data_IF_590136368706
#
_entry.id   IF_590136368706
#
_cell.length_a   1.000
_cell.length_b   1.000
_cell.length_c   1.000
_cell.angle_alpha   90.00
_cell.angle_beta   90.00
_cell.angle_gamma   90.00
#
_symmetry.space_group_name_H-M   'P 1'
#
loop_
_entity.id
_entity.type
_entity.pdbx_description
1 polymer ?
#
# COMPACT_ATOMS: atom_id res chain seq x y z
N UNK A 1 -7.30 -17.37 -25.40
CA UNK A 1 -7.97 -16.14 -24.46
C UNK A 1 -9.13 -15.48 -24.65
N UNK A 2 -10.80 -15.20 -24.56
CA UNK A 2 -11.65 -14.81 -25.37
C UNK A 2 -11.69 -13.40 -24.86
N UNK A 3 -11.11 -12.66 -23.54
CA UNK A 3 -11.45 -11.37 -22.97
C UNK A 3 -9.46 -10.86 -22.64
N UNK A 4 -8.85 -10.08 -23.44
CA UNK A 4 -7.79 -9.74 -23.01
C UNK A 4 -7.45 -8.80 -22.33
N UNK A 5 -8.53 -7.75 -21.74
CA UNK A 5 -8.34 -7.20 -20.80
C UNK A 5 -8.40 -7.79 -19.62
N UNK A 6 -9.50 -8.41 -19.06
CA UNK A 6 -9.91 -8.88 -18.15
C UNK A 6 -9.30 -10.43 -17.54
N UNK A 7 -8.33 -11.21 -18.56
CA UNK A 7 -8.22 -12.05 -17.88
C UNK A 7 -6.68 -12.25 -18.32
N UNK A 8 -5.56 -12.77 -17.09
CA UNK A 8 -4.07 -13.25 -17.39
C UNK A 8 -3.79 -14.65 -17.51
N UNK A 9 -3.13 -15.17 -18.03
CA UNK A 9 -2.56 -16.75 -18.02
C UNK A 9 -1.68 -16.72 -17.35
N UNK A 10 -1.78 -18.34 -16.44
CA UNK A 10 -0.42 -18.46 -15.51
C UNK A 10 0.66 -18.78 -16.74
N UNK A 11 0.24 -18.72 -18.30
CA UNK A 11 1.07 -19.40 -18.98
C UNK A 11 2.16 -17.93 -19.43
N UNK A 12 2.06 -16.79 -19.27
CA UNK A 12 2.86 -15.30 -18.81
C UNK A 12 4.19 -16.18 -18.47
N UNK A 13 4.51 -16.87 -16.92
CA UNK A 13 5.91 -17.23 -16.92
C UNK A 13 6.64 -18.22 -17.68
N UNK A 14 5.68 -18.81 -18.65
CA UNK A 14 6.58 -19.68 -19.17
C UNK A 14 7.74 -18.32 -20.51
N UNK A 15 7.38 -17.92 -21.34
CA UNK A 15 7.44 -16.58 -21.97
C UNK A 15 7.95 -15.13 -21.22
N UNK A 16 9.11 -14.88 -20.90
CA UNK A 16 9.42 -13.61 -20.17
C UNK A 16 10.76 -13.54 -21.19
N UNK A 17 11.11 -11.68 -21.52
CA UNK A 17 11.97 -11.54 -21.49
C UNK A 17 12.34 -10.28 -20.52
N UNK A 18 13.72 -10.14 -20.12
CA UNK A 18 13.99 -9.36 -19.23
C UNK A 18 14.90 -8.06 -19.55
N UNK A 19 14.43 -7.20 -18.84
CA UNK A 19 14.72 -5.65 -19.94
C UNK A 19 16.05 -5.41 -19.18
N UNK A 20 17.18 -5.11 -19.76
CA UNK A 20 17.94 -4.62 -19.05
C UNK A 20 18.60 -2.64 -18.94
N UNK A 21 18.27 -2.56 -17.97
CA UNK A 21 18.70 -1.25 -17.94
C UNK A 21 20.39 -0.82 -17.93
N UNK A 22 20.39 0.72 -18.34
CA UNK A 22 22.18 1.06 -18.97
C UNK A 22 22.27 2.59 -18.49
N UNK A 23 23.35 2.73 -18.62
CA UNK A 23 23.37 4.41 -18.22
C UNK A 23 23.61 4.95 -16.53
N UNK A 24 23.34 3.89 -16.06
CA UNK A 24 23.49 4.16 -14.51
C UNK A 24 23.90 5.19 -14.04
N UNK A 25 23.73 6.32 -13.65
CA UNK A 25 24.31 7.72 -12.91
C UNK A 25 23.47 8.01 -11.43
N UNK A 26 24.48 8.65 -10.87
CA UNK A 26 24.01 9.10 -9.50
C UNK A 26 23.89 10.61 -10.35
N UNK A 27 22.43 11.05 -10.47
CA UNK A 27 21.81 11.93 -10.40
C UNK A 27 21.48 13.32 -9.29
N UNK A 28 21.37 12.91 -8.09
CA UNK A 28 21.11 13.59 -6.97
C UNK A 28 21.77 13.10 -5.99
N UNK A 29 22.32 13.74 -5.02
CA UNK A 29 23.08 13.48 -3.83
C UNK A 29 22.99 14.93 -2.86
N UNK A 30 22.34 14.37 -2.07
CA UNK A 30 22.29 15.83 -0.96
C UNK A 30 21.92 15.33 0.65
N UNK A 31 21.78 15.79 1.36
CA UNK A 31 21.64 15.63 3.03
C UNK A 31 20.61 14.00 2.99
N UNK A 32 19.25 14.75 2.36
CA UNK A 32 18.36 14.04 2.40
C UNK A 32 18.29 12.65 2.04
N UNK A 33 18.55 12.37 1.02
CA UNK A 33 17.81 11.54 -0.71
C UNK A 33 19.41 11.24 -1.54
N UNK A 34 19.56 10.26 -1.97
CA UNK A 34 20.55 10.11 -3.41
C UNK A 34 19.43 9.39 -4.38
N UNK A 35 19.83 9.93 -5.89
CA UNK A 35 19.11 9.27 -6.88
C UNK A 35 19.98 8.70 -7.31
N UNK A 36 19.71 7.46 -8.10
CA UNK A 36 20.62 6.34 -9.37
C UNK A 36 19.86 6.12 -10.45
N UNK A 37 19.85 7.08 -11.74
CA UNK A 37 19.10 7.02 -12.92
C UNK A 37 19.60 6.09 -13.62
N UNK A 38 18.88 5.38 -14.27
CA UNK A 38 19.23 4.43 -15.63
C UNK A 38 17.94 4.13 -16.56
N UNK A 39 18.32 4.25 -17.66
CA UNK A 39 17.67 3.87 -19.12
C UNK A 39 17.34 2.55 -18.87
N UNK A 40 16.04 2.01 -19.97
CA UNK A 40 16.57 0.66 -20.85
C UNK A 40 15.48 1.56 -21.98
N UNK A 41 15.26 0.34 -23.19
CA UNK A 41 14.41 0.31 -24.15
C UNK A 41 13.82 -1.62 -24.16
N UNK A 42 13.03 -1.44 -24.67
CA UNK A 42 12.07 -2.97 -24.94
C UNK A 42 11.10 -2.95 -25.87
N UNK A 43 11.62 -3.30 -27.12
CA UNK A 43 10.62 -3.04 -28.61
C UNK A 43 10.67 -1.29 -28.59
N UNK A 44 9.77 -0.80 -28.84
CA UNK A 44 9.78 0.46 -29.02
C UNK A 44 9.37 1.42 -28.29
N UNK A 45 9.47 0.70 -26.73
CA UNK A 45 9.21 1.57 -25.70
C UNK A 45 10.53 1.76 -24.68
N UNK A 46 10.39 2.99 -23.77
CA UNK A 46 11.06 3.32 -23.26
C UNK A 46 10.65 3.78 -21.77
N UNK A 47 12.12 2.87 -20.95
CA UNK A 47 12.05 3.30 -19.70
C UNK A 47 12.80 4.19 -19.15
N UNK A 48 12.44 5.13 -18.02
CA UNK A 48 13.53 5.64 -17.41
C UNK A 48 13.36 5.28 -15.80
N UNK A 49 14.06 4.87 -14.88
CA UNK A 49 14.12 4.61 -13.58
C UNK A 49 15.35 5.26 -12.46
N UNK A 50 14.79 6.27 -11.51
CA UNK A 50 15.81 6.53 -10.80
C UNK A 50 14.96 5.75 -9.43
N UNK A 51 16.16 5.17 -9.11
CA UNK A 51 16.39 4.10 -7.95
C UNK A 51 16.65 5.60 -6.46
N UNK A 52 15.77 5.84 -5.65
CA UNK A 52 15.85 6.99 -4.77
C UNK A 52 16.07 5.94 -3.38
N UNK A 53 17.39 6.56 -2.57
CA UNK A 53 17.58 6.04 -1.12
C UNK A 53 17.29 7.01 -0.13
N UNK A 54 17.19 6.95 1.14
CA UNK A 54 16.73 7.91 2.04
C UNK A 54 17.96 8.21 3.36
N UNK A 55 18.28 8.62 3.67
CA UNK A 55 18.84 9.27 5.17
C UNK A 55 18.28 8.53 6.21
N UNK A 56 16.83 8.86 6.29
CA UNK A 56 16.03 8.41 7.40
C UNK A 56 15.40 7.25 7.15
N UNK A 57 15.01 6.52 6.07
CA UNK A 57 13.97 5.38 6.05
C UNK A 57 14.96 4.66 5.36
N UNK A 58 14.63 3.31 5.27
CA UNK A 58 15.02 1.69 4.82
C UNK A 58 14.58 1.45 3.51
N UNK A 59 13.61 2.60 3.57
CA UNK A 59 12.34 2.25 1.91
C UNK A 59 13.29 2.72 0.68
N UNK A 60 13.48 2.17 -0.52
CA UNK A 60 13.94 2.30 -1.75
C UNK A 60 12.80 2.27 -2.59
N UNK A 61 12.50 3.95 -2.97
CA UNK A 61 11.43 4.15 -4.04
C UNK A 61 12.16 3.97 -5.42
N UNK A 62 11.38 3.52 -6.28
CA UNK A 62 11.86 3.35 -7.66
C UNK A 62 11.08 4.13 -8.49
N UNK A 63 11.09 5.21 -8.62
CA UNK A 63 10.26 6.15 -9.55
C UNK A 63 10.38 5.77 -11.14
N UNK A 64 9.34 5.27 -11.44
CA UNK A 64 9.63 4.97 -13.09
C UNK A 64 8.21 5.71 -13.75
N UNK A 65 9.19 6.45 -14.73
CA UNK A 65 8.69 6.82 -16.32
C UNK A 65 8.55 5.61 -17.12
N UNK A 66 7.75 5.73 -18.08
CA UNK A 66 7.70 4.32 -18.95
C UNK A 66 6.93 4.69 -20.43
N UNK A 67 7.72 5.03 -21.16
CA UNK A 67 6.97 5.50 -22.55
C UNK A 67 6.48 3.93 -23.23
N UNK A 68 5.13 3.83 -22.80
CA UNK A 68 4.85 2.06 -23.40
C UNK A 68 3.80 2.03 -25.09
N UNK A 69 4.67 1.36 -25.78
CA UNK A 69 4.29 0.84 -27.03
C UNK A 69 3.68 -0.54 -27.21
N UNK A 70 3.46 -1.15 -26.23
CA UNK A 70 4.15 -2.59 -26.27
C UNK A 70 2.54 -3.17 -26.05
N UNK A 71 1.92 -3.91 -27.44
CA UNK A 71 0.72 -4.80 -27.14
C UNK A 71 0.95 -6.05 -26.84
N UNK A 72 -0.02 -6.85 -26.00
CA UNK A 72 0.00 -8.31 -25.54
C UNK A 72 0.88 -8.26 -24.48
N UNK A 73 1.70 -7.46 -24.24
CA UNK A 73 2.73 -7.68 -23.23
C UNK A 73 2.11 -7.22 -21.42
N UNK A 74 2.84 -8.03 -20.49
CA UNK A 74 2.64 -7.71 -18.86
C UNK A 74 3.73 -7.21 -18.73
N UNK A 75 4.31 -5.76 -18.51
CA UNK A 75 5.71 -5.26 -17.38
C UNK A 75 5.10 -5.67 -16.33
N UNK A 76 5.90 -6.72 -15.39
CA UNK A 76 6.19 -6.48 -14.00
C UNK A 76 7.95 -6.01 -13.49
N UNK A 77 8.31 -5.68 -12.48
CA UNK A 77 9.24 -5.79 -11.53
C UNK A 77 9.48 -7.04 -10.81
N UNK A 78 10.31 -7.10 -10.62
CA UNK A 78 10.70 -8.89 -9.92
C UNK A 78 12.05 -8.34 -8.80
N UNK A 79 11.66 -8.69 -7.77
CA UNK A 79 12.36 -8.96 -6.38
C UNK A 79 12.75 -10.20 -5.98
N UNK A 80 13.83 -10.72 -6.27
CA UNK A 80 14.68 -12.12 -5.37
C UNK A 80 15.21 -11.65 -4.03
N UNK A 81 14.35 -12.00 -3.15
CA UNK A 81 14.56 -11.58 -1.67
C UNK A 81 14.78 -12.87 -1.18
N UNK A 82 16.02 -12.63 0.07
CA UNK A 82 16.27 -14.00 0.63
C UNK A 82 15.31 -14.02 2.25
N UNK A 83 14.18 -14.13 1.70
CA UNK A 83 12.95 -14.14 2.99
C UNK A 83 12.61 -16.27 2.59
N UNK A 84 12.54 -16.64 3.88
CA UNK A 84 11.46 -18.09 3.41
C UNK A 84 10.68 -18.00 4.31
N UNK A 85 9.35 -17.84 3.81
CA UNK A 85 7.60 -18.36 4.35
C UNK A 85 7.05 -18.56 3.45
N UNK A 86 5.86 -19.77 4.00
CA UNK A 86 4.77 -20.59 3.83
C UNK A 86 3.87 -19.33 2.80
N UNK A 87 3.67 -17.72 3.44
CA UNK A 87 2.58 -16.91 3.25
C UNK A 87 2.89 -15.70 3.05
N UNK A 88 2.70 -15.04 2.08
CA UNK A 88 2.94 -13.43 2.23
C UNK A 88 1.29 -12.92 2.83
N UNK A 89 1.45 -11.56 3.29
CA UNK A 89 0.08 -10.52 4.04
C UNK A 89 0.36 -9.49 2.53
N UNK A 90 -1.36 -9.50 2.34
CA UNK A 90 -1.61 -8.42 1.60
C UNK A 90 -2.37 -7.31 2.17
N UNK A 91 -2.14 -6.26 1.43
CA UNK A 91 -3.28 -4.84 2.05
C UNK A 91 -4.58 -5.02 1.41
N UNK A 92 -5.78 -5.19 2.21
CA UNK A 92 -7.01 -4.78 1.73
C UNK A 92 -7.53 -4.03 2.27
N UNK A 93 -8.84 -3.88 2.33
CA UNK A 93 -10.06 -2.99 2.87
C UNK A 93 -9.86 -2.66 4.35
N UNK A 94 -9.30 -1.99 5.25
CA UNK A 94 -9.66 -1.94 6.19
C UNK A 94 -8.73 -2.92 7.02
N UNK A 95 -7.54 -3.76 6.61
CA UNK A 95 -6.98 -4.89 7.08
C UNK A 95 -5.91 -5.26 6.38
N UNK A 96 -5.42 -6.42 6.58
CA UNK A 96 -4.60 -7.40 5.54
C UNK A 96 -5.57 -8.99 5.36
N UNK A 97 -4.39 -9.31 4.41
CA UNK A 97 -5.55 -11.02 4.01
C UNK A 97 -3.56 -12.09 3.97
N UNK A 98 -3.34 -12.85 4.10
CA UNK A 98 -2.97 -14.22 4.04
C UNK A 98 -3.42 -14.76 2.76
N UNK A 99 -1.80 -15.05 2.14
CA UNK A 99 -2.02 -15.72 0.76
C UNK A 99 -0.88 -16.47 0.85
N UNK A 100 -1.19 -17.95 0.53
CA UNK A 100 -0.06 -19.01 0.25
C UNK A 100 1.01 -18.43 -0.74
N UNK A 101 2.45 -18.74 -0.41
CA UNK A 101 3.66 -18.15 -1.69
C UNK A 101 4.05 -19.82 -2.23
N UNK A 102 3.27 -20.69 -2.03
CA UNK A 102 3.63 -22.40 -3.07
C UNK A 102 2.55 -22.11 -4.17
N UNK A 103 2.77 -23.14 -4.36
CA UNK A 103 1.90 -24.12 -5.56
C UNK A 103 1.00 -25.54 -4.88
N UNK A 104 0.79 -25.94 -3.62
CA UNK A 104 0.32 -27.11 -3.52
C UNK A 104 -0.96 -27.53 -3.97
N UNK A 105 -1.60 -26.12 -4.00
CA UNK A 105 -3.19 -26.96 -4.51
C UNK A 105 -3.31 -25.76 -5.59
N UNK A 106 -4.50 -26.94 -6.44
CA UNK A 106 -4.99 -26.01 -7.61
C UNK A 106 -5.45 -24.76 -7.19
N UNK A 107 -6.04 -24.08 -6.10
CA UNK A 107 -6.57 -23.09 -5.53
C UNK A 107 -5.20 -22.04 -4.92
N UNK A 108 -4.18 -22.79 -4.87
CA UNK A 108 -3.12 -21.85 -5.01
C UNK A 108 -2.35 -21.38 -6.10
N UNK A 109 -2.41 -23.04 -7.08
CA UNK A 109 -2.48 -22.23 -8.34
C UNK A 109 -3.11 -20.98 -9.13
N UNK A 110 -4.40 -21.02 -9.03
CA UNK A 110 -5.48 -20.10 -9.09
C UNK A 110 -5.09 -18.82 -8.52
N UNK A 111 -4.24 -18.95 -7.68
CA UNK A 111 -4.08 -17.74 -6.73
C UNK A 111 -2.29 -17.23 -7.26
N UNK A 112 -2.25 -17.35 -8.75
CA UNK A 112 -1.12 -17.05 -9.53
C UNK A 112 -0.64 -15.39 -9.37
N UNK A 113 -1.99 -14.64 -9.07
CA UNK A 113 -1.95 -13.04 -9.31
C UNK A 113 -2.92 -12.76 -8.40
N UNK A 114 -2.35 -11.67 -7.43
CA UNK A 114 -3.49 -11.36 -6.24
C UNK A 114 -3.87 -9.85 -6.04
N UNK A 115 -4.75 -9.24 -5.53
CA UNK A 115 -4.89 -7.97 -5.47
C UNK A 115 -4.38 -7.19 -4.35
N UNK A 116 -3.54 -6.56 -4.17
CA UNK A 116 -3.13 -5.83 -2.66
C UNK A 116 -3.22 -4.25 -3.25
N UNK A 117 -3.49 -3.83 -2.06
CA UNK A 117 -4.18 -1.89 -2.54
C UNK A 117 -2.76 -1.38 -2.13
N UNK A 118 -1.93 -0.90 -0.87
CA UNK A 118 -0.47 -0.36 -0.93
C UNK A 118 0.28 -0.99 -0.50
N UNK A 119 0.48 -1.94 0.03
CA UNK A 119 1.83 -3.10 0.11
C UNK A 119 1.38 -4.58 0.20
N UNK A 120 2.32 -5.48 -0.02
CA UNK A 120 2.48 -6.98 0.51
C UNK A 120 3.70 -7.10 1.52
N UNK A 121 3.48 -8.16 2.01
CA UNK A 121 4.88 -8.05 3.04
C UNK A 121 5.46 -9.96 2.70
N UNK A 122 6.24 -10.05 2.81
CA UNK A 122 7.11 -11.17 2.84
C UNK A 122 7.73 -11.47 4.24
N UNK A 123 8.10 -11.83 5.26
CA UNK A 123 8.70 -11.78 6.46
C UNK A 123 8.47 -12.96 6.95
N UNK A 124 9.64 -13.05 7.40
CA UNK A 124 10.38 -14.60 8.35
C UNK A 124 10.66 -14.29 9.91
N UNK A 125 10.87 -15.22 10.88
CA UNK A 125 11.50 -14.64 12.06
C UNK A 125 12.50 -13.44 11.96
N UNK A 126 12.20 -12.27 12.19
CA UNK A 126 12.80 -11.16 13.08
C UNK A 126 13.72 -10.50 11.08
N UNK A 127 13.33 -10.74 10.22
CA UNK A 127 13.39 -9.79 9.44
C UNK A 127 12.13 -10.24 7.75
N UNK A 128 12.09 -8.83 6.90
CA UNK A 128 10.88 -8.67 6.18
C UNK A 128 11.23 -8.13 5.18
N UNK A 129 10.74 -8.42 4.56
CA UNK A 129 10.40 -7.36 2.90
C UNK A 129 9.32 -6.37 2.75
N UNK A 130 8.62 -5.81 3.07
CA UNK A 130 7.47 -5.14 2.22
C UNK A 130 7.46 -4.63 0.87
N UNK A 131 6.41 -4.58 -0.38
CA UNK A 131 6.74 -4.14 -1.39
C UNK A 131 5.63 -3.54 -1.92
N UNK A 132 5.69 -1.78 -1.43
CA UNK A 132 5.02 -0.86 -1.73
C UNK A 132 4.64 -0.06 -3.00
N UNK A 133 3.34 0.58 -3.53
CA UNK A 133 3.48 1.44 -4.40
C UNK A 133 2.11 2.01 -4.12
N UNK A 134 1.94 2.75 -5.28
CA UNK A 134 1.48 3.94 -5.48
C UNK A 134 0.16 4.10 -6.12
N UNK A 135 -0.20 3.14 -7.28
CA UNK A 135 -1.28 2.88 -8.43
C UNK A 135 -1.39 1.35 -8.66
N UNK A 136 -0.70 0.18 -8.03
CA UNK A 136 -0.45 -0.73 -8.54
C UNK A 136 -0.68 -1.74 -7.28
N UNK A 137 -2.16 -2.44 -8.32
CA UNK A 137 -2.93 -3.28 -7.46
C UNK A 137 -3.03 -4.74 -7.94
N UNK A 138 -2.21 -4.98 -9.13
CA UNK A 138 -1.38 -7.08 -9.05
C UNK A 138 -0.11 -7.44 -8.68
N UNK A 139 -0.45 -8.08 -7.47
CA UNK A 139 0.89 -8.98 -7.08
C UNK A 139 0.90 -10.42 -7.53
N UNK A 140 2.13 -10.72 -6.85
CA UNK A 140 2.27 -12.01 -6.73
C UNK A 140 3.71 -12.13 -6.26
N UNK A 141 3.63 -12.86 -4.90
CA UNK A 141 4.02 -13.30 -4.23
C UNK A 141 4.09 -14.95 -4.05
N UNK A 142 5.84 -15.72 -4.70
CA UNK A 142 5.62 -17.41 -4.73
C UNK A 142 7.46 -17.19 -4.39
N UNK A 143 6.60 -18.31 -3.45
CA UNK A 143 8.34 -18.31 -2.98
C UNK A 143 9.24 -17.28 -2.34
N UNK A 144 10.48 -16.93 -2.87
CA UNK A 144 11.24 -15.80 -1.97
C UNK A 144 11.04 -14.67 -3.09
N UNK A 145 10.33 -15.09 -4.29
CA UNK A 145 10.02 -13.83 -5.65
C UNK A 145 8.95 -13.37 -5.36
N UNK A 146 9.21 -11.66 -5.03
CA UNK A 146 8.20 -10.81 -4.82
C UNK A 146 8.17 -10.11 -6.32
N UNK A 147 7.07 -10.07 -6.68
CA UNK A 147 6.73 -9.51 -8.52
C UNK A 147 5.64 -8.82 -7.74
N UNK A 148 5.34 -7.11 -8.62
CA UNK A 148 4.35 -6.36 -8.78
C UNK A 148 4.01 -6.10 -10.39
N UNK A 149 2.46 -6.45 -10.62
CA UNK A 149 2.54 -6.31 -12.07
C UNK A 149 2.20 -4.56 -12.40
N UNK A 150 3.11 -4.21 -13.78
CA UNK A 150 3.12 -2.62 -13.84
C UNK A 150 2.18 -2.31 -15.04
N UNK A 151 2.12 -3.25 -16.26
CA UNK A 151 1.40 -2.59 -17.13
C UNK A 151 1.04 -3.55 -17.83
N UNK A 152 -0.04 -3.34 -18.27
CA UNK A 152 -0.87 -4.75 -19.26
C UNK A 152 -1.43 -4.15 -20.98
N UNK A 153 -0.47 -4.42 -21.73
CA UNK A 153 -1.14 -3.66 -22.97
C UNK A 153 -1.98 -4.73 -23.72
N UNK A 154 -3.23 -4.71 -22.79
CA UNK A 154 -4.48 -5.84 -23.70
C UNK A 154 -4.59 -4.77 -24.85
N UNK A 155 -5.19 -5.45 -26.03
CA UNK A 155 -5.93 -4.87 -27.59
C UNK A 155 -7.36 -5.20 -27.63
N UNK A 156 -8.37 -5.98 -26.33
CA UNK A 156 -9.48 -5.67 -26.12
C UNK A 156 -10.25 -5.39 -25.49
N UNK A 157 -10.86 -4.69 -24.54
CA UNK A 157 -11.99 -4.18 -25.83
C UNK A 157 -10.95 -2.94 -26.89
N UNK A 158 -10.00 -2.19 -26.21
CA UNK A 158 -9.16 -1.30 -26.86
C UNK A 158 -8.10 -1.29 -27.13
N UNK A 159 -8.05 -1.16 -28.06
CA UNK A 159 -7.05 -1.70 -29.03
C UNK A 159 -5.65 -1.04 -28.69
N UNK A 160 -5.72 0.14 -28.24
CA UNK A 160 -4.54 0.73 -27.65
C UNK A 160 -4.45 1.32 -26.03
N UNK A 161 -5.02 0.49 -24.88
CA UNK A 161 -4.85 0.18 -23.61
C UNK A 161 -4.06 0.11 -23.36
N UNK A 162 -3.51 1.21 -22.34
CA UNK A 162 -2.41 1.59 -21.85
C UNK A 162 -1.37 2.08 -22.69
N UNK A 163 -1.31 2.26 -23.65
CA UNK A 163 -0.42 3.10 -24.94
C UNK A 163 -0.43 4.59 -24.39
N UNK A 164 1.08 4.77 -24.04
CA UNK A 164 1.35 6.34 -24.12
C UNK A 164 2.50 6.25 -22.88
N UNK A 165 2.38 7.41 -22.30
CA UNK A 165 3.34 7.68 -20.83
C UNK A 165 3.00 7.53 -19.46
N UNK A 166 3.32 6.59 -19.15
CA UNK A 166 3.10 6.60 -17.50
C UNK A 166 4.14 6.82 -16.54
N UNK A 167 4.16 7.27 -15.71
CA UNK A 167 4.56 7.47 -14.03
C UNK A 167 4.06 6.74 -13.11
N UNK A 168 5.03 5.84 -12.50
CA UNK A 168 4.49 5.64 -11.02
C UNK A 168 5.36 4.69 -10.31
N UNK A 169 5.29 4.74 -8.86
CA UNK A 169 6.43 4.92 -7.74
C UNK A 169 6.14 3.30 -7.02
N UNK A 170 7.08 2.73 -6.99
CA UNK A 170 6.91 1.26 -6.43
C UNK A 170 8.28 1.16 -5.23
N UNK A 171 8.29 0.43 -4.10
CA UNK A 171 9.26 0.28 -2.81
C UNK A 171 9.51 -0.54 -2.66
N UNK A 172 10.42 -0.71 -2.30
CA UNK A 172 10.81 -1.82 -1.64
C UNK A 172 11.36 -1.47 -0.24
N UNK A 173 11.01 -2.27 0.68
CA UNK A 173 11.07 -1.91 2.67
C UNK A 173 11.77 -3.10 3.30
N UNK A 174 12.92 -3.10 3.18
CA UNK A 174 13.97 -4.08 3.77
C UNK A 174 13.30 -3.71 5.59
N UNK A 175 13.41 -4.54 6.70
CA UNK A 175 12.64 -4.51 7.86
C UNK A 175 12.98 -5.53 8.50
N UNK A 176 12.97 -5.05 9.95
CA UNK A 176 12.92 -6.00 11.01
C UNK A 176 11.72 -6.63 11.29
N UNK A 177 11.47 -7.82 11.88
CA UNK A 177 10.48 -8.37 12.19
C UNK A 177 9.63 -8.46 11.26
N UNK A 178 8.23 -8.62 11.63
CA UNK A 178 6.99 -8.58 10.62
C UNK A 178 6.51 -6.88 9.95
N UNK A 179 5.49 -7.15 9.09
CA UNK A 179 4.75 -5.99 8.96
C UNK A 179 4.07 -4.95 10.10
N UNK A 180 4.38 -5.22 11.21
CA UNK A 180 3.85 -4.57 12.12
C UNK A 180 5.12 -3.48 12.82
N UNK A 181 6.57 -4.75 13.03
CA UNK A 181 7.61 -4.02 13.26
C UNK A 181 8.20 -3.43 12.62
N UNK A 182 7.92 -3.90 11.45
CA UNK A 182 8.71 -3.20 10.60
C UNK A 182 7.95 -1.77 9.98
N UNK A 183 6.75 -1.40 10.33
CA UNK A 183 5.95 -0.13 9.63
C UNK A 183 5.75 -0.08 8.68
N UNK A 184 5.21 -1.00 8.17
CA UNK A 184 5.26 -1.56 6.40
C UNK A 184 3.97 -0.80 5.61
N UNK A 185 3.07 -0.77 7.23
CA UNK A 185 2.06 0.11 6.98
C UNK A 185 1.67 1.82 6.94
N UNK A 186 2.69 2.17 7.84
CA UNK A 186 2.87 4.01 7.52
C UNK A 186 3.79 3.80 6.60
N UNK A 187 4.84 3.34 6.06
CA UNK A 187 5.66 3.73 4.92
C UNK A 187 4.71 3.83 4.05
N UNK A 188 3.81 2.68 4.25
CA UNK A 188 2.77 2.50 2.31
C UNK A 188 1.96 3.61 2.39
N UNK A 189 1.52 4.27 3.61
CA UNK A 189 0.59 4.95 3.96
C UNK A 189 1.24 6.63 3.63
N UNK A 190 2.91 6.30 4.02
CA UNK A 190 3.89 8.06 3.57
C UNK A 190 3.92 7.79 2.43
N UNK A 191 4.40 7.01 1.52
CA UNK A 191 4.40 6.51 0.10
C UNK A 191 3.01 7.48 -0.73
N UNK A 192 1.66 7.10 -0.47
CA UNK A 192 0.36 7.87 -0.94
C UNK A 192 0.49 9.16 -0.63
N UNK A 193 0.56 9.67 0.61
CA UNK A 193 0.29 10.79 1.31
C UNK A 193 1.18 11.86 0.59
N UNK A 194 0.66 12.24 -0.49
CA UNK A 194 1.50 13.79 -1.04
C UNK A 194 1.14 14.66 -0.26
N UNK A 195 2.60 15.12 0.52
CA UNK A 195 2.35 16.64 1.66
C UNK A 195 1.91 17.37 1.39
N UNK A 196 1.18 18.68 1.84
CA UNK A 196 0.53 20.03 1.47
C UNK A 196 1.46 20.73 2.00
N UNK A 197 2.08 21.63 1.07
CA UNK A 197 2.46 23.27 2.29
C UNK A 197 1.24 24.11 2.42
N UNK A 198 1.28 24.21 3.74
CA UNK A 198 0.30 25.17 4.42
C UNK A 198 0.90 26.59 4.51
N UNK A 199 0.80 27.82 4.07
CA UNK A 199 1.00 29.07 4.10
C UNK A 199 0.49 30.07 5.17
N UNK A 200 -0.53 29.89 4.90
CA UNK A 200 -1.76 31.13 6.22
C UNK A 200 -3.22 29.60 6.16
N UNK A 201 -3.64 29.57 7.55
CA UNK A 201 -4.51 29.30 7.12
C UNK A 201 -5.94 29.66 8.87
N UNK A 202 -6.74 28.89 8.94
CA UNK A 202 -7.78 29.06 10.18
C UNK A 202 -7.82 27.36 10.25
N UNK A 203 -8.03 27.42 11.91
CA UNK A 203 -8.29 26.05 12.10
C UNK A 203 -10.05 25.46 11.69
N UNK A 204 -10.34 24.11 11.14
CA UNK A 204 -10.59 23.81 10.28
C UNK A 204 -11.47 22.24 10.58
N UNK A 205 -10.68 22.07 12.09
CA UNK A 205 -10.93 20.58 11.98
C UNK A 205 -10.59 20.47 13.67
N UNK A 206 -11.42 19.34 14.66
CA UNK A 206 -11.13 19.42 15.98
C UNK A 206 -9.76 19.08 15.97
N UNK A 207 -8.75 19.18 16.39
CA UNK A 207 -7.38 18.54 16.96
C UNK A 207 -7.95 17.04 17.73
N UNK A 208 -7.02 16.33 17.01
CA UNK A 208 -7.81 15.11 17.66
C UNK A 208 -6.03 14.21 17.78
N UNK A 209 -5.87 13.67 19.00
CA UNK A 209 -4.60 12.64 18.94
C UNK A 209 -5.42 11.38 19.64
N UNK A 210 -4.51 10.41 18.60
CA UNK A 210 -4.75 8.76 18.86
C UNK A 210 -3.50 8.33 19.75
N UNK A 211 -3.70 7.65 20.60
CA UNK A 211 -2.57 6.85 21.10
C UNK A 211 -2.87 5.68 21.47
N UNK A 212 -2.02 4.86 20.29
CA UNK A 212 -1.88 3.62 20.12
C UNK A 212 -0.24 2.65 20.82
N UNK A 213 -0.34 1.43 21.29
CA UNK A 213 0.94 0.70 20.78
C UNK A 213 1.45 0.02 20.07
N UNK A 214 0.06 -0.23 18.94
CA UNK A 214 0.16 -0.66 17.33
C UNK A 214 -0.42 -0.03 16.67
N UNK A 215 -0.20 -0.31 15.28
CA UNK A 215 -0.42 1.02 14.33
C UNK A 215 -2.39 0.69 13.99
N UNK A 216 -3.14 2.22 14.15
CA UNK A 216 -4.02 2.24 13.90
C UNK A 216 -4.04 3.19 13.05
N UNK A 217 -5.18 2.76 11.60
CA UNK A 217 -5.43 3.43 10.14
C UNK A 217 -6.32 4.47 11.31
N UNK A 218 -6.33 5.64 10.41
CA UNK A 218 -7.60 6.92 10.72
C UNK A 218 -7.96 7.09 9.29
N UNK A 219 -9.53 6.03 8.66
CA UNK A 219 -9.87 5.76 7.37
C UNK A 219 -10.41 7.19 7.32
N UNK A 220 -11.35 8.00 8.29
CA UNK A 220 -12.05 8.88 8.00
C UNK A 220 -12.21 10.06 9.23
N UNK A 221 -11.96 10.88 8.94
CA UNK A 221 -12.37 12.18 9.89
C UNK A 221 -13.47 13.35 9.04
N UNK A 222 -14.33 13.39 9.23
CA UNK A 222 -15.32 13.99 8.54
C UNK A 222 -16.35 15.04 9.30
N UNK A 223 -17.30 16.00 9.24
CA UNK A 223 -18.28 16.39 9.52
C UNK A 223 -19.76 15.47 9.29
N UNK A 224 -20.68 15.20 10.51
CA UNK A 224 -21.53 14.36 10.63
C UNK A 224 -22.70 14.17 9.43
N UNK A 225 -23.01 13.78 8.86
CA UNK A 225 -23.81 13.68 7.69
C UNK A 225 -25.14 14.66 8.29
N UNK A 226 -25.44 14.79 9.51
CA UNK A 226 -26.54 15.55 9.88
C UNK A 226 -26.20 17.00 10.31
N UNK A 227 -25.21 17.32 10.59
CA UNK A 227 -24.35 18.65 10.48
C UNK A 227 -23.78 18.43 12.08
N UNK A 228 -23.91 17.75 12.99
CA UNK A 228 -23.99 17.28 14.28
C UNK A 228 -22.69 16.82 14.46
N UNK A 229 -21.79 17.69 14.67
CA UNK A 229 -19.95 16.99 15.43
C UNK A 229 -19.82 16.34 13.79
N UNK A 230 -18.69 15.98 14.13
CA UNK A 230 -17.57 14.99 13.75
C UNK A 230 -17.76 13.77 13.60
N UNK A 231 -17.40 12.65 13.02
CA UNK A 231 -16.91 11.29 12.58
C UNK A 231 -15.84 11.03 12.26
N UNK A 232 -15.43 10.22 13.38
CA UNK A 232 -14.07 9.98 12.93
C UNK A 232 -13.53 8.23 12.88
N UNK A 233 -13.36 7.56 12.06
CA UNK A 233 -13.17 6.38 12.14
C UNK A 233 -12.09 5.63 11.68
N UNK A 234 -11.61 4.86 12.75
CA UNK A 234 -10.68 4.06 12.91
C UNK A 234 -10.67 2.31 12.50
N UNK A 235 -9.36 1.91 12.72
CA UNK A 235 -9.65 0.72 12.44
C UNK A 235 -8.32 0.07 12.33
N UNK A 236 -8.51 -0.85 13.07
CA UNK A 236 -7.47 -2.19 13.55
C UNK A 236 -6.78 -3.09 12.52
N UNK A 237 -5.45 -2.84 12.13
CA UNK A 237 -4.88 -3.32 11.02
C UNK A 237 -4.18 -4.30 11.56
N UNK A 238 -3.84 -4.94 12.40
CA UNK A 238 -2.80 -5.85 12.96
C UNK A 238 -3.49 -7.00 12.82
N UNK A 239 -4.58 -7.54 13.50
CA UNK A 239 -5.66 -8.64 13.90
C UNK A 239 -5.44 -9.01 14.79
N UNK A 240 -4.57 -8.10 15.86
CA UNK A 240 -4.69 -8.77 17.71
C UNK A 240 -5.87 -7.88 17.61
N UNK A 241 -6.33 -7.82 19.45
CA UNK A 241 -6.99 -6.61 19.84
C UNK A 241 -5.64 -5.80 19.88
N UNK A 242 -6.45 -4.39 20.44
CA UNK A 242 -5.36 -3.51 21.21
C UNK A 242 -6.53 -2.08 21.62
N UNK A 243 -6.01 -1.39 22.76
CA UNK A 243 -6.65 -1.01 23.19
C UNK A 243 -6.33 0.62 22.75
N UNK A 244 -6.99 1.39 22.57
CA UNK A 244 -6.33 3.13 22.22
C UNK A 244 -7.05 3.85 23.18
N UNK A 245 -6.48 5.56 22.70
CA UNK A 245 -6.89 6.39 23.36
C UNK A 245 -7.10 7.32 22.89
N UNK A 246 -8.01 7.91 22.62
CA UNK A 246 -8.35 9.16 21.70
C UNK A 246 -8.48 10.22 22.64
N UNK A 247 -7.70 11.41 22.63
CA UNK A 247 -7.69 12.61 22.90
C UNK A 247 -8.00 13.78 22.33
N UNK A 248 -8.10 15.06 22.93
CA UNK A 248 -8.31 16.00 22.30
C UNK A 248 -8.55 17.48 23.39
N UNK A 249 -7.90 18.60 23.02
CA UNK A 249 -7.77 19.79 23.80
C UNK A 249 -8.98 20.32 23.61
N UNK A 250 -10.50 20.05 22.92
CA UNK A 250 -11.55 20.27 23.09
C UNK A 250 -12.56 18.89 23.86
N UNK A 251 -13.11 19.67 24.59
CA UNK A 251 -14.22 18.66 25.36
C UNK A 251 -15.04 18.28 24.40
N UNK A 252 -14.99 16.72 23.95
CA UNK A 252 -16.16 16.14 22.94
C UNK A 252 -16.83 15.35 23.67
N UNK A 253 -18.04 14.98 23.66
CA UNK A 253 -18.66 13.89 23.60
C UNK A 253 -18.66 12.79 22.89
N UNK A 254 -18.08 11.62 23.22
CA UNK A 254 -17.96 10.55 21.97
C UNK A 254 -18.51 9.04 22.10
N UNK A 255 -19.70 8.93 21.30
CA UNK A 255 -20.29 7.97 20.95
C UNK A 255 -19.90 7.35 20.16
N UNK A 256 -19.89 5.88 20.12
CA UNK A 256 -19.87 4.72 19.47
C UNK A 256 -20.98 5.22 18.25
N UNK A 257 -20.81 4.77 16.90
CA UNK A 257 -21.89 4.56 15.52
C UNK A 257 -22.06 3.13 15.22
N UNK A 258 -22.96 3.18 13.89
CA UNK A 258 -22.44 1.92 12.98
C UNK A 258 -21.71 3.22 11.67
N UNK A 259 -21.89 2.22 10.43
CA UNK A 259 -21.26 3.27 9.19
C UNK A 259 -21.91 3.98 8.84
N UNK A 260 -23.41 4.10 8.83
CA UNK A 260 -24.00 4.73 8.42
C UNK A 260 -24.49 5.79 9.44
N UNK A 261 -23.73 6.11 10.58
CA UNK A 261 -23.40 7.45 11.67
C UNK A 261 -24.81 7.43 12.71
N UNK A 262 -25.43 6.15 12.51
CA UNK A 262 -26.25 5.77 13.81
C UNK A 262 -25.75 5.32 15.10
N UNK A 263 -26.26 6.27 16.10
CA UNK A 263 -25.70 6.19 17.33
C UNK A 263 -26.08 4.79 17.89
N UNK A 264 -25.32 3.99 18.84
CA UNK A 264 -25.20 3.09 19.46
C UNK A 264 -25.47 3.45 21.35
N UNK A 265 -26.03 2.70 22.04
CA UNK A 265 -25.86 2.99 23.20
C UNK A 265 -24.21 3.03 24.06
N UNK A 266 -22.95 2.96 23.27
CA UNK A 266 -21.77 2.81 24.02
C UNK A 266 -21.56 4.58 23.62
N UNK A 267 -21.05 5.16 25.18
CA UNK A 267 -20.41 6.25 25.04
C UNK A 267 -19.05 6.18 25.56
N UNK A 268 -18.28 6.68 25.12
CA UNK A 268 -16.69 7.21 26.13
C UNK A 268 -17.01 8.40 26.76
N UNK A 269 -16.17 8.79 27.75
CA UNK A 269 -15.65 9.32 28.35
C UNK A 269 -14.13 10.29 27.80
N UNK A 270 -14.13 11.58 27.46
CA UNK A 270 -12.84 11.84 26.88
C UNK A 270 -11.76 11.06 27.85
N UNK A 271 -10.60 11.08 27.10
CA UNK A 271 -9.16 10.34 27.46
C UNK A 271 -9.04 8.65 28.26
N UNK A 272 -10.61 7.84 27.76
CA UNK A 272 -10.80 6.79 28.53
C UNK A 272 -10.04 5.91 26.90
N UNK A 273 -9.30 4.80 27.78
CA UNK A 273 -9.31 3.76 26.75
C UNK A 273 -10.16 2.78 25.54
N UNK A 274 -9.89 2.51 24.85
CA UNK A 274 -10.86 2.26 23.95
C UNK A 274 -10.51 1.07 23.44
N UNK A 275 -10.78 -0.37 23.80
CA UNK A 275 -10.92 -1.53 23.11
C UNK A 275 -11.31 -1.77 21.43
N UNK A 276 -10.33 -2.04 20.35
CA UNK A 276 -10.62 -2.50 19.34
C UNK A 276 -10.10 -3.82 19.29
N UNK A 277 -11.28 -4.58 18.83
CA UNK A 277 -11.08 -5.69 18.58
C UNK A 277 -10.07 -6.63 17.09
N UNK A 278 -9.97 -7.40 16.91
CA UNK A 278 -8.89 -7.57 15.67
C UNK A 278 -9.79 -7.30 14.08
N UNK A 279 -9.32 -6.15 12.90
CA UNK A 279 -9.85 -6.02 12.10
C UNK A 279 -11.14 -5.49 12.43
N UNK A 280 -11.15 -4.68 13.13
CA UNK A 280 -12.74 -4.07 14.00
C UNK A 280 -12.46 -2.75 13.43
N UNK A 281 -13.18 -2.19 12.26
CA UNK A 281 -13.86 -0.67 11.91
C UNK A 281 -14.56 -0.06 13.21
N UNK A 282 -14.07 1.12 13.56
CA UNK A 282 -15.25 1.19 15.10
C UNK A 282 -15.30 2.97 14.37
N UNK A 283 -16.61 3.43 14.42
CA UNK A 283 -16.58 4.45 13.96
C UNK A 283 -16.86 5.92 15.28
N UNK A 284 -16.88 6.51 15.36
CA UNK A 284 -16.78 7.66 16.63
C UNK A 284 -17.58 8.90 16.51
N UNK A 285 -18.59 9.55 16.53
CA UNK A 285 -18.94 10.54 16.96
C UNK A 285 -18.55 11.41 17.90
N UNK A 286 -18.01 11.93 17.42
CA UNK A 286 -17.50 13.75 18.58
C UNK A 286 -18.60 14.93 18.18
N UNK A 287 -19.51 15.13 19.33
CA UNK A 287 -20.03 16.24 19.78
C UNK A 287 -19.95 16.65 20.94
N UNK A 288 -19.97 18.23 20.66
CA UNK A 288 -19.48 18.93 21.76
C UNK A 288 -20.77 19.24 23.05
#
# INVERSE_FOLDING_TARGET
>A
MNFDAWDIDIYYQEKKTDIRFSGTTVTENNELFADVTSNAVFGQSKLTQKMRVYKHSRRIDFITDVDWCEHQRLLKVKFDVNVRSTKALYDIQYGNVERPTHWNTSWDMAKFETVGHQWADLSEHGYGVGLLNDCKYGYDIKDNQMRLSLLKGGIYPDPNADIGKHHFIYSLLPHKGDFIEGKVIEEAWELNATPFLVTDGQEFIPEISIDSSEPVMVSALKKAADGDGWILRINNVTGGKQSIKITSCSKFNLRETNLMEKNTEICYKADTDIELQAYEVKTIRLTK
#
